data_IF_276975509862
#
_entry.id   IF_276975509862
#
_cell.length_a   1.000
_cell.length_b   1.000
_cell.length_c   1.000
_cell.angle_alpha   90.00
_cell.angle_beta   90.00
_cell.angle_gamma   90.00
#
_symmetry.space_group_name_H-M   'P 1'
#
loop_
_entity.id
_entity.type
_entity.pdbx_description
1 polymer ?
#
# COMPACT_ATOMS: atom_id res chain seq x y z
N UNK A 1 27.70 10.82 -3.00
CA UNK A 1 27.43 11.43 -4.68
C UNK A 1 26.44 12.62 -4.66
N UNK A 2 26.42 13.98 -5.27
CA UNK A 2 25.88 15.36 -5.38
C UNK A 2 25.50 14.73 -6.56
N UNK A 3 24.15 14.89 -6.34
CA UNK A 3 23.13 15.25 -7.76
C UNK A 3 22.79 16.51 -7.48
N UNK A 4 23.67 16.91 -8.46
CA UNK A 4 23.27 18.94 -8.28
C UNK A 4 21.91 19.15 -9.62
N UNK A 5 20.53 19.74 -8.64
CA UNK A 5 19.76 19.46 -9.67
C UNK A 5 19.72 21.43 -9.60
N UNK A 6 19.46 21.61 -10.44
CA UNK A 6 19.06 22.97 -10.82
C UNK A 6 17.89 23.35 -9.99
N UNK A 7 18.06 24.32 -9.47
CA UNK A 7 17.03 24.80 -8.71
C UNK A 7 15.98 24.19 -7.73
N UNK A 8 16.42 23.91 -6.64
CA UNK A 8 15.58 24.47 -5.19
C UNK A 8 16.55 24.01 -4.51
N UNK A 9 16.21 24.99 -2.99
CA UNK A 9 17.44 25.02 -1.57
C UNK A 9 16.75 25.32 -0.72
N UNK A 10 15.93 24.15 0.09
CA UNK A 10 15.09 24.44 1.84
C UNK A 10 16.31 24.28 2.42
N UNK A 11 16.49 25.22 2.55
CA UNK A 11 17.58 25.68 3.96
C UNK A 11 16.43 25.74 5.42
N UNK A 12 16.57 24.87 5.99
CA UNK A 12 16.21 25.06 7.40
C UNK A 12 16.94 25.56 8.40
N UNK A 13 17.10 26.98 8.27
CA UNK A 13 18.06 27.60 9.59
C UNK A 13 16.55 28.59 10.05
N UNK A 14 16.80 28.10 11.61
CA UNK A 14 15.62 29.18 12.51
C UNK A 14 15.47 30.64 12.12
N UNK A 15 14.39 31.15 12.02
CA UNK A 15 14.23 32.65 12.36
C UNK A 15 14.34 33.83 11.11
N UNK A 16 13.15 34.51 11.37
CA UNK A 16 12.80 35.53 10.63
C UNK A 16 12.19 35.59 9.12
N UNK A 17 10.83 35.51 8.74
CA UNK A 17 10.19 36.41 7.53
C UNK A 17 10.83 37.92 7.65
N UNK A 18 11.14 38.63 6.87
CA UNK A 18 9.99 38.95 5.96
C UNK A 18 10.50 38.78 4.07
N UNK A 19 9.23 38.52 3.27
CA UNK A 19 9.14 39.02 2.09
C UNK A 19 9.61 38.98 0.79
N UNK A 20 10.11 37.58 -0.01
CA UNK A 20 10.67 37.63 -1.53
C UNK A 20 11.99 37.49 -1.44
N UNK A 21 12.31 36.02 -1.30
CA UNK A 21 13.60 35.82 -2.70
C UNK A 21 12.94 34.27 -3.40
N UNK A 22 12.50 34.29 -3.97
CA UNK A 22 12.31 32.96 -4.58
C UNK A 22 14.03 32.35 -4.51
N UNK A 23 14.42 31.63 -3.62
CA UNK A 23 15.43 30.69 -3.29
C UNK A 23 15.50 29.05 -3.96
N UNK A 24 15.96 28.41 -4.80
CA UNK A 24 16.31 27.18 -5.17
C UNK A 24 16.15 26.36 -4.34
N UNK A 25 15.52 25.53 -4.22
CA UNK A 25 15.55 24.19 -3.15
C UNK A 25 16.07 23.19 -3.49
N UNK A 26 17.01 22.98 -2.82
CA UNK A 26 17.98 21.54 -3.08
C UNK A 26 17.67 20.67 -2.00
N UNK A 27 16.99 19.70 -2.19
CA UNK A 27 16.50 18.54 -1.13
C UNK A 27 17.98 17.56 -1.42
N UNK A 28 18.55 17.49 -0.84
CA UNK A 28 19.60 16.30 -0.53
C UNK A 28 19.35 15.32 0.41
N UNK A 29 19.57 14.30 0.20
CA UNK A 29 19.43 12.74 0.68
C UNK A 29 20.24 12.87 2.08
N UNK A 30 20.84 13.34 2.50
CA UNK A 30 21.19 13.47 4.31
C UNK A 30 20.02 14.65 4.79
N UNK A 31 18.74 14.85 4.00
CA UNK A 31 17.83 16.03 4.84
C UNK A 31 16.58 14.79 5.60
N UNK A 32 16.17 13.76 4.66
CA UNK A 32 15.95 12.49 5.34
C UNK A 32 15.99 11.74 6.75
N UNK A 33 16.96 12.21 6.97
CA UNK A 33 17.92 11.68 8.03
C UNK A 33 18.32 10.46 8.44
N UNK A 34 18.85 9.95 9.32
CA UNK A 34 18.76 8.54 9.59
C UNK A 34 17.78 7.16 9.76
N UNK A 35 17.77 6.25 9.71
CA UNK A 35 16.42 5.36 9.63
C UNK A 35 16.67 5.09 11.21
N UNK A 36 15.32 4.99 12.19
CA UNK A 36 14.95 5.09 13.04
C UNK A 36 14.81 2.85 12.88
N UNK A 37 15.62 2.63 13.39
CA UNK A 37 14.80 1.22 13.60
C UNK A 37 13.82 0.45 13.91
N UNK A 38 13.41 -0.33 13.14
CA UNK A 38 11.89 -0.61 13.37
C UNK A 38 11.32 -1.28 14.55
N UNK A 39 12.15 -1.75 15.45
CA UNK A 39 11.73 -2.75 16.69
C UNK A 39 12.74 -1.52 18.14
N UNK A 40 13.10 -0.09 17.83
CA UNK A 40 13.02 0.62 18.80
C UNK A 40 12.27 0.81 19.75
N UNK A 41 12.42 1.04 21.16
CA UNK A 41 11.56 1.15 22.25
C UNK A 41 10.79 2.91 21.90
N UNK A 42 9.60 2.45 21.71
CA UNK A 42 8.41 3.35 21.34
C UNK A 42 8.17 4.22 22.56
N UNK A 43 8.83 5.26 23.61
CA UNK A 43 8.23 6.41 24.42
C UNK A 43 6.89 6.33 24.65
N UNK A 44 5.79 5.92 25.70
CA UNK A 44 5.14 6.11 26.09
C UNK A 44 3.94 4.42 25.27
N UNK A 45 4.31 4.29 24.14
CA UNK A 45 3.78 2.76 23.93
C UNK A 45 2.69 2.05 25.21
N UNK A 46 1.63 2.36 25.01
CA UNK A 46 1.06 0.75 25.77
C UNK A 46 0.22 -0.30 24.69
N UNK A 47 1.19 -1.08 24.87
CA UNK A 47 0.12 -2.66 24.20
C UNK A 47 -0.99 -2.64 24.72
N UNK A 48 -1.27 -2.61 25.81
CA UNK A 48 -3.12 -2.31 26.05
C UNK A 48 -3.83 -1.77 25.25
N UNK A 49 -3.68 -0.70 24.53
CA UNK A 49 -4.44 0.25 23.76
C UNK A 49 -5.20 -1.13 22.74
N UNK A 50 -6.17 -0.48 22.20
CA UNK A 50 -6.67 -0.97 20.71
C UNK A 50 -6.43 -0.17 19.72
N UNK A 51 -5.20 0.99 19.75
CA UNK A 51 -4.80 1.81 18.36
C UNK A 51 -3.36 1.77 18.63
N UNK A 52 -2.66 2.18 18.00
CA UNK A 52 -0.85 3.03 18.01
C UNK A 52 -1.41 4.07 18.01
N UNK A 53 -0.46 4.94 19.26
CA UNK A 53 -0.21 6.11 19.67
C UNK A 53 0.27 6.80 18.63
N UNK A 54 0.16 7.65 18.47
CA UNK A 54 1.50 9.23 17.54
C UNK A 54 2.64 9.00 18.09
N UNK A 55 3.54 8.31 17.90
CA UNK A 55 4.70 8.66 18.70
C UNK A 55 5.74 9.82 18.15
N UNK A 56 5.57 10.73 17.40
CA UNK A 56 5.38 11.94 16.81
C UNK A 56 4.71 13.04 16.42
N UNK A 57 3.56 12.67 17.46
CA UNK A 57 2.61 13.91 17.80
C UNK A 57 2.65 15.03 18.13
N UNK A 58 4.32 15.49 18.75
CA UNK A 58 4.30 16.69 18.57
C UNK A 58 5.51 17.10 17.36
N UNK A 59 5.46 16.85 16.60
CA UNK A 59 6.11 17.56 15.22
C UNK A 59 5.26 18.06 15.00
N UNK A 60 6.10 19.83 14.60
CA UNK A 60 5.10 20.69 13.83
C UNK A 60 4.76 20.19 12.49
N UNK A 61 4.15 20.77 11.95
CA UNK A 61 4.01 20.83 10.06
C UNK A 61 4.60 22.03 10.09
N UNK A 62 5.83 21.51 9.11
CA UNK A 62 6.70 22.27 8.25
C UNK A 62 6.09 23.36 7.37
N UNK A 63 5.39 22.90 6.65
CA UNK A 63 4.42 24.07 5.78
C UNK A 63 4.01 22.99 5.21
N UNK A 64 2.43 23.43 4.43
CA UNK A 64 1.29 23.10 3.79
C UNK A 64 1.95 23.08 2.30
N UNK A 65 1.40 22.49 1.61
CA UNK A 65 1.07 22.39 0.06
C UNK A 65 0.14 22.51 -0.14
N UNK A 66 -0.19 23.32 -1.20
CA UNK A 66 -1.88 23.79 -1.38
C UNK A 66 -2.11 24.03 -3.12
N UNK A 67 -3.19 24.72 -3.67
CA UNK A 67 -3.27 24.38 -4.99
C UNK A 67 -2.75 25.96 -5.63
N UNK A 68 -2.10 26.63 -4.67
CA UNK A 68 -1.33 28.08 -4.71
C UNK A 68 0.12 28.10 -5.08
N UNK A 69 0.67 26.61 -4.17
CA UNK A 69 2.27 26.58 -4.36
C UNK A 69 2.68 25.34 -4.86
N UNK A 70 1.72 24.30 -5.17
CA UNK A 70 2.14 23.02 -5.49
C UNK A 70 3.11 23.06 -6.58
N UNK A 71 3.06 24.14 -7.88
CA UNK A 71 3.90 24.37 -8.97
C UNK A 71 5.54 24.27 -8.31
N UNK A 72 5.77 25.19 -6.89
CA UNK A 72 6.77 25.05 -6.84
C UNK A 72 7.53 23.83 -6.62
N UNK A 73 7.05 22.61 -6.27
CA UNK A 73 6.98 21.00 -6.06
C UNK A 73 6.78 20.40 -6.99
N UNK A 74 5.87 20.53 -7.99
CA UNK A 74 5.64 19.51 -9.14
C UNK A 74 6.76 18.90 -9.82
N UNK A 75 7.86 19.27 -10.06
CA UNK A 75 9.37 18.98 -11.45
C UNK A 75 10.03 17.56 -10.22
N UNK A 76 10.03 18.00 -8.87
CA UNK A 76 11.02 17.22 -7.78
C UNK A 76 10.21 15.96 -6.94
N UNK A 77 9.18 16.46 -6.55
CA UNK A 77 8.94 15.44 -5.16
C UNK A 77 7.73 15.64 -5.15
N UNK A 78 6.46 15.97 -6.09
CA UNK A 78 5.31 15.17 -6.01
C UNK A 78 5.24 14.73 -7.63
N UNK A 79 4.04 13.71 -6.84
CA UNK A 79 3.74 12.51 -8.39
C UNK A 79 2.95 13.37 -9.12
N UNK A 80 2.65 13.25 -10.59
CA UNK A 80 1.66 13.36 -11.08
C UNK A 80 0.00 12.99 -11.04
N UNK A 81 -0.28 11.87 -10.16
CA UNK A 81 -0.90 11.98 -9.02
C UNK A 81 -2.02 12.84 -8.22
N UNK A 82 -0.43 13.41 -7.05
CA UNK A 82 -0.64 14.64 -6.28
C UNK A 82 -0.88 15.52 -6.79
N UNK A 83 -0.25 16.01 -8.52
CA UNK A 83 -0.55 17.39 -9.34
C UNK A 83 -2.19 17.09 -9.27
N UNK A 84 -2.60 16.41 -9.87
CA UNK A 84 -3.88 16.63 -10.70
C UNK A 84 -4.83 16.03 -9.19
N UNK A 85 -4.60 15.85 -8.00
CA UNK A 85 -5.47 16.14 -7.13
C UNK A 85 -5.32 17.51 -6.71
N UNK A 86 -4.62 18.75 -6.84
CA UNK A 86 -4.25 20.06 -6.18
C UNK A 86 -5.24 20.82 -7.79
N UNK A 87 -5.32 20.22 -8.84
CA UNK A 87 -5.93 20.70 -10.06
C UNK A 87 -7.02 20.68 -9.95
N UNK A 88 -7.43 19.46 -9.49
CA UNK A 88 -8.94 19.05 -9.33
C UNK A 88 -10.05 19.27 -8.31
N UNK A 89 -9.07 19.23 -7.38
CA UNK A 89 -9.97 19.70 -5.74
C UNK A 89 -8.94 21.07 -5.16
N UNK A 90 -8.67 22.11 -5.90
CA UNK A 90 -8.39 23.71 -5.70
C UNK A 90 -8.12 24.26 -4.08
N UNK A 91 -9.51 24.02 -3.73
CA UNK A 91 -10.43 24.37 -2.33
C UNK A 91 -10.23 23.36 -0.87
N UNK A 92 -10.12 22.61 -1.61
CA UNK A 92 -9.69 21.54 -0.53
C UNK A 92 -8.94 20.49 -0.56
N UNK A 93 -7.73 19.90 -1.00
CA UNK A 93 -7.08 19.23 -0.99
C UNK A 93 -6.04 19.42 -0.42
N UNK A 94 -5.13 19.39 0.17
CA UNK A 94 -3.41 20.43 0.79
C UNK A 94 -2.83 18.98 1.52
N UNK A 95 -1.47 18.69 1.38
CA UNK A 95 -0.84 18.14 2.11
C UNK A 95 0.32 18.82 3.09
N UNK A 96 0.45 18.38 4.09
CA UNK A 96 0.91 18.81 5.46
C UNK A 96 2.00 18.23 5.57
N UNK A 97 3.18 18.89 5.40
CA UNK A 97 4.66 18.42 5.34
C UNK A 97 5.39 18.16 6.61
N UNK A 98 6.00 17.68 7.25
CA UNK A 98 6.04 16.83 8.12
C UNK A 98 7.75 16.70 8.29
N UNK A 99 8.48 16.49 9.31
CA UNK A 99 9.88 16.02 9.01
C UNK A 99 9.87 14.25 9.22
N UNK A 100 10.81 14.07 8.11
CA UNK A 100 11.15 12.77 7.91
C UNK A 100 11.63 11.65 9.09
N UNK A 101 10.98 11.15 9.39
CA UNK A 101 11.35 10.30 10.56
C UNK A 101 11.83 8.34 10.18
N UNK A 102 11.16 8.39 8.77
CA UNK A 102 11.95 7.05 8.64
C UNK A 102 11.81 5.68 9.33
N UNK A 103 10.87 5.56 9.81
CA UNK A 103 10.33 4.60 10.80
C UNK A 103 10.17 3.18 10.45
N UNK A 104 9.58 3.23 9.42
CA UNK A 104 9.22 1.85 8.37
C UNK A 104 10.56 1.39 7.83
N UNK A 105 10.87 -0.14 8.32
CA UNK A 105 12.23 -0.78 8.05
C UNK A 105 11.41 -2.19 7.59
N UNK A 106 12.14 -3.41 7.43
CA UNK A 106 12.60 -4.76 7.72
C UNK A 106 13.22 -4.99 9.09
N UNK A 107 12.90 -5.64 9.90
CA UNK A 107 13.25 -6.01 11.38
C UNK A 107 15.00 -6.75 10.77
N UNK A 108 15.63 -6.27 11.34
CA UNK A 108 17.15 -7.06 11.30
C UNK A 108 16.97 -8.56 11.28
N UNK A 109 16.84 -9.03 12.48
CA UNK A 109 16.50 -10.60 12.18
C UNK A 109 16.22 -11.45 10.80
N UNK A 110 15.06 -10.25 10.04
CA UNK A 110 14.84 -10.86 8.86
C UNK A 110 15.31 -10.50 7.64
N UNK A 111 16.30 -9.57 7.83
CA UNK A 111 17.12 -8.92 6.90
C UNK A 111 18.69 -10.28 7.31
N UNK A 112 18.71 -10.52 8.22
CA UNK A 112 19.85 -11.49 8.40
C UNK A 112 20.01 -13.00 8.09
N UNK A 113 18.81 -13.14 8.23
CA UNK A 113 18.21 -14.68 7.13
C UNK A 113 17.88 -14.62 5.74
N UNK A 114 17.76 -13.59 4.96
CA UNK A 114 17.50 -12.96 3.79
C UNK A 114 19.43 -13.46 3.34
N UNK A 115 18.57 -14.21 2.06
CA UNK A 115 19.59 -14.96 1.28
C UNK A 115 19.88 -14.50 -0.17
N UNK A 116 20.68 -13.50 -0.62
CA UNK A 116 20.78 -13.34 -2.01
C UNK A 116 20.95 -14.37 -2.84
N UNK A 117 19.37 -15.07 -3.79
CA UNK A 117 20.01 -16.28 -4.10
C UNK A 117 18.74 -16.55 -5.03
N UNK A 118 17.81 -15.27 -5.09
CA UNK A 118 16.52 -15.26 -5.99
C UNK A 118 16.92 -15.05 -7.20
N UNK A 119 16.10 -15.80 -8.23
CA UNK A 119 16.37 -15.42 -9.56
C UNK A 119 15.01 -15.66 -9.90
N UNK A 120 14.48 -14.61 -10.74
CA UNK A 120 13.10 -14.68 -11.77
C UNK A 120 13.28 -15.71 -12.92
N UNK A 121 12.02 -16.36 -13.35
CA UNK A 121 11.90 -17.56 -13.93
C UNK A 121 10.66 -16.98 -15.06
N UNK A 122 10.05 -17.70 -16.34
CA UNK A 122 9.13 -17.27 -16.87
C UNK A 122 8.91 -15.96 -17.15
N UNK A 123 9.89 -14.74 -16.89
CA UNK A 123 9.39 -13.54 -17.80
C UNK A 123 8.96 -12.73 -16.56
N UNK A 124 9.60 -13.21 -15.13
CA UNK A 124 9.36 -12.58 -14.43
C UNK A 124 8.05 -12.61 -13.67
N UNK A 125 7.13 -13.75 -14.12
CA UNK A 125 5.73 -14.37 -13.79
C UNK A 125 6.16 -15.76 -12.44
N UNK A 126 7.38 -16.01 -12.40
CA UNK A 126 8.16 -16.97 -11.36
C UNK A 126 9.06 -16.03 -10.79
N UNK A 127 9.65 -17.36 -9.68
CA UNK A 127 10.66 -16.37 -8.78
C UNK A 127 11.39 -18.22 -8.00
N UNK A 128 12.46 -18.15 -8.25
CA UNK A 128 13.24 -19.58 -7.64
C UNK A 128 14.45 -18.98 -6.40
N UNK A 129 14.60 -20.19 -5.46
CA UNK A 129 15.89 -19.53 -4.14
C UNK A 129 15.61 -18.80 -3.50
N UNK A 130 14.17 -18.06 -3.44
CA UNK A 130 13.83 -17.27 -2.17
C UNK A 130 14.37 -17.81 -0.76
N UNK A 131 15.09 -17.21 -0.31
CA UNK A 131 15.39 -17.14 1.33
C UNK A 131 15.11 -15.97 2.19
N UNK A 132 14.45 -16.02 2.95
CA UNK A 132 13.70 -14.85 3.85
C UNK A 132 12.39 -13.95 2.81
N UNK A 133 12.68 -12.99 3.50
CA UNK A 133 10.99 -12.30 2.57
C UNK A 133 11.66 -10.99 1.65
N UNK A 134 12.83 -10.70 1.26
CA UNK A 134 13.48 -9.72 0.44
C UNK A 134 14.24 -10.14 -0.67
N UNK A 135 13.49 -10.88 -1.17
CA UNK A 135 14.23 -11.74 -2.62
C UNK A 135 15.25 -10.62 -3.13
N UNK A 136 15.66 -10.20 -3.54
CA UNK A 136 16.53 -9.16 -3.92
C UNK A 136 17.07 -7.74 -3.47
N UNK A 137 17.77 -8.11 -2.74
CA UNK A 137 18.14 -7.23 -1.57
C UNK A 137 18.74 -6.07 -1.52
N UNK A 138 19.59 -6.31 -3.37
CA UNK A 138 20.52 -5.70 -4.02
C UNK A 138 19.27 -5.23 -6.01
N UNK A 139 18.11 -4.52 -6.12
CA UNK A 139 17.64 -4.38 -7.16
C UNK A 139 18.10 -3.94 -7.93
N UNK A 140 18.28 -4.74 -9.36
CA UNK A 140 18.79 -4.05 -10.66
C UNK A 140 17.90 -3.92 -11.22
N UNK A 141 16.30 -4.30 -11.55
CA UNK A 141 15.80 -4.78 -12.23
C UNK A 141 14.15 -3.95 -12.06
N UNK A 142 13.10 -3.57 -12.92
CA UNK A 142 11.97 -3.16 -12.16
C UNK A 142 11.05 -4.46 -11.29
N UNK A 143 10.89 -5.37 -11.73
CA UNK A 143 10.64 -6.58 -11.32
C UNK A 143 11.29 -7.16 -10.19
N UNK A 144 12.13 -6.79 -9.83
CA UNK A 144 12.74 -6.96 -8.12
C UNK A 144 12.23 -6.09 -7.45
N UNK A 145 11.85 -4.83 -7.60
CA UNK A 145 11.40 -4.18 -6.77
C UNK A 145 9.55 -4.28 -6.27
N UNK A 146 8.66 -5.19 -7.38
CA UNK A 146 7.50 -5.32 -7.07
C UNK A 146 7.84 -6.87 -6.54
N UNK A 147 8.84 -7.92 -6.70
CA UNK A 147 8.63 -8.69 -5.81
C UNK A 147 9.08 -8.99 -4.38
N UNK A 148 10.01 -7.82 -4.19
CA UNK A 148 10.11 -7.39 -2.82
C UNK A 148 8.67 -7.11 -2.00
N UNK A 149 7.80 -5.97 -2.83
CA UNK A 149 6.97 -5.97 -2.17
C UNK A 149 5.93 -6.78 -1.85
N UNK A 150 5.96 -7.77 -2.96
CA UNK A 150 4.86 -8.84 -2.70
C UNK A 150 5.24 -9.69 -1.77
N UNK A 151 6.46 -9.80 -1.26
CA UNK A 151 7.13 -11.38 -0.76
C UNK A 151 7.53 -10.33 0.97
N UNK A 152 7.90 -9.27 0.91
CA UNK A 152 8.07 -7.93 2.18
C UNK A 152 7.48 -8.83 3.22
N UNK A 153 8.38 -8.83 4.35
CA UNK A 153 7.60 -9.35 5.61
C UNK A 153 6.52 -8.55 6.85
N UNK A 154 5.64 -9.41 6.66
CA UNK A 154 4.51 -9.04 7.62
C UNK A 154 3.79 -10.13 8.24
N UNK A 155 4.51 -10.33 9.12
CA UNK A 155 4.49 -12.02 9.85
C UNK A 155 4.22 -13.32 9.06
N UNK A 156 4.04 -14.47 10.09
CA UNK A 156 3.43 -15.09 9.14
C UNK A 156 1.68 -15.36 8.80
N UNK A 157 1.12 -14.56 9.53
CA UNK A 157 -0.65 -14.98 9.40
C UNK A 157 -0.85 -13.51 9.97
N UNK A 158 -2.09 -13.01 9.13
CA UNK A 158 -2.77 -11.90 9.46
C UNK A 158 -4.38 -12.25 9.67
N UNK A 159 -5.21 -11.91 10.83
CA UNK A 159 -6.10 -11.80 10.52
C UNK A 159 -7.11 -10.55 11.58
N UNK A 160 -7.96 -9.98 10.72
CA UNK A 160 -8.60 -9.03 10.66
C UNK A 160 -10.02 -8.64 10.04
N UNK A 161 -10.89 -7.72 10.48
CA UNK A 161 -11.85 -6.91 10.22
C UNK A 161 -11.61 -5.56 9.71
N UNK A 162 -12.06 -4.89 8.42
CA UNK A 162 -11.91 -4.01 8.07
C UNK A 162 -13.32 -3.62 7.01
N UNK A 163 -13.67 -2.40 7.22
CA UNK A 163 -14.86 -1.63 6.12
C UNK A 163 -14.07 -0.84 5.29
N UNK A 164 -14.99 -0.71 4.45
CA UNK A 164 -14.61 -0.28 3.02
C UNK A 164 -15.57 1.02 2.81
N UNK A 165 -15.36 2.09 2.12
CA UNK A 165 -16.18 3.13 2.06
C UNK A 165 -16.25 3.35 0.26
N UNK A 166 -17.46 3.96 -0.44
CA UNK A 166 -17.54 4.19 -1.83
C UNK A 166 -17.89 5.71 -1.61
N UNK A 167 -17.49 6.56 -1.83
CA UNK A 167 -17.61 8.07 -1.41
C UNK A 167 -17.85 8.90 -2.55
N UNK A 168 -19.48 9.43 -2.80
CA UNK A 168 -19.59 9.83 -4.21
C UNK A 168 -19.40 11.77 -4.07
N UNK A 169 -19.34 12.63 -5.06
CA UNK A 169 -19.11 13.88 -4.49
C UNK A 169 -20.13 14.79 -4.08
N UNK A 170 -21.40 13.66 -4.02
CA UNK A 170 -22.02 14.68 -3.32
C UNK A 170 -21.82 14.12 -1.43
N UNK A 171 -20.99 14.09 -1.27
CA UNK A 171 -20.61 13.10 -0.17
C UNK A 171 -21.76 12.02 0.85
N UNK A 172 -22.48 11.93 -0.35
CA UNK A 172 -23.44 10.14 -0.41
C UNK A 172 -22.31 8.54 -0.15
N UNK A 173 -22.24 8.21 0.64
CA UNK A 173 -21.16 6.96 1.12
C UNK A 173 -21.92 5.38 0.82
N UNK A 174 -21.47 4.48 0.62
CA UNK A 174 -21.60 3.26 0.27
C UNK A 174 -20.98 2.32 1.22
N UNK A 175 -21.12 1.85 2.25
CA UNK A 175 -20.21 1.04 3.15
C UNK A 175 -20.49 -0.26 3.01
N UNK A 176 -19.10 -1.00 2.89
CA UNK A 176 -19.56 -2.44 3.85
C UNK A 176 -18.03 -2.95 4.45
N UNK A 177 -18.84 -4.41 5.10
CA UNK A 177 -17.33 -4.30 6.37
C UNK A 177 -16.85 -6.25 5.49
N UNK A 178 -15.78 -6.62 5.50
CA UNK A 178 -15.37 -7.80 5.66
C UNK A 178 -14.63 -8.04 6.66
N UNK A 179 -14.17 -9.66 6.78
CA UNK A 179 -13.06 -10.54 7.49
C UNK A 179 -12.26 -10.80 6.69
N UNK A 180 -11.06 -11.05 6.61
CA UNK A 180 -9.47 -12.04 5.92
C UNK A 180 -9.38 -12.55 7.28
N UNK A 181 -8.80 -13.98 6.71
CA UNK A 181 -7.19 -14.43 6.98
C UNK A 181 -6.19 -14.57 6.11
N UNK A 182 -4.96 -14.27 5.97
CA UNK A 182 -4.35 -14.49 4.93
C UNK A 182 -2.79 -15.14 5.34
N UNK A 183 -2.39 -15.89 4.90
CA UNK A 183 -0.89 -16.54 4.98
C UNK A 183 0.05 -16.11 4.42
N UNK A 184 1.35 -15.14 4.83
CA UNK A 184 2.27 -15.66 4.23
C UNK A 184 3.46 -16.46 4.12
N UNK A 185 3.85 -17.09 3.27
CA UNK A 185 4.53 -17.72 3.57
C UNK A 185 6.24 -17.20 3.45
N UNK A 186 6.43 -16.22 3.53
CA UNK A 186 7.38 -15.53 3.31
C UNK A 186 7.92 -14.69 4.72
N UNK A 187 8.44 -15.57 5.23
CA UNK A 187 9.51 -15.29 6.53
C UNK A 187 10.07 -16.22 7.27
N UNK A 188 11.08 -15.84 7.64
CA UNK A 188 12.17 -16.88 8.39
C UNK A 188 11.96 -17.82 9.29
N UNK A 189 10.82 -18.01 9.43
CA UNK A 189 9.68 -18.27 11.00
C UNK A 189 8.90 -19.52 10.47
N UNK A 190 8.83 -19.82 9.18
CA UNK A 190 8.13 -20.86 8.63
C UNK A 190 8.61 -21.56 7.27
N UNK A 191 8.82 -22.88 7.66
CA UNK A 191 9.28 -22.97 6.37
C UNK A 191 8.29 -23.24 4.99
N UNK A 192 8.60 -22.59 3.95
CA UNK A 192 8.10 -22.88 2.52
C UNK A 192 8.28 -23.80 1.46
N UNK A 193 7.40 -24.92 1.86
CA UNK A 193 8.04 -26.26 1.15
C UNK A 193 7.12 -26.35 -0.32
N UNK A 194 6.17 -25.54 -0.52
CA UNK A 194 4.93 -25.82 -0.94
C UNK A 194 5.21 -24.94 -2.44
N UNK A 195 6.24 -24.49 -2.76
CA UNK A 195 6.29 -23.31 -3.76
C UNK A 195 4.72 -22.12 -3.79
N UNK A 196 4.57 -21.88 -2.70
CA UNK A 196 3.01 -20.88 -2.59
C UNK A 196 3.76 -19.52 -1.96
N UNK A 197 3.13 -18.19 -3.07
CA UNK A 197 3.38 -16.96 -1.84
C UNK A 197 2.55 -16.71 -1.17
N UNK A 198 1.35 -17.12 -1.14
CA UNK A 198 0.55 -17.09 0.08
C UNK A 198 -0.59 -17.15 -0.30
N UNK A 199 -1.77 -17.41 0.86
CA UNK A 199 -3.18 -17.83 0.93
C UNK A 199 -4.30 -17.09 1.93
N UNK A 200 -5.60 -16.59 1.43
CA UNK A 200 -6.17 -15.74 1.62
C UNK A 200 -7.28 -16.11 1.37
N UNK A 201 -8.34 -16.01 2.88
CA UNK A 201 -9.92 -16.37 3.01
C UNK A 201 -10.28 -14.86 3.42
N UNK A 202 -11.14 -14.65 2.53
CA UNK A 202 -11.95 -13.48 2.68
C UNK A 202 -13.76 -13.74 3.03
N UNK A 203 -14.35 -12.79 3.42
CA UNK A 203 -15.81 -13.02 3.71
C UNK A 203 -16.39 -11.34 3.98
N UNK A 204 -17.69 -11.27 3.57
CA UNK A 204 -18.43 -10.27 3.74
C UNK A 204 -19.32 -10.07 4.72
N UNK A 205 -18.98 -9.44 5.60
CA UNK A 205 -19.80 -9.04 6.61
C UNK A 205 -21.02 -8.30 6.38
N UNK A 206 -20.66 -6.89 5.73
CA UNK A 206 -21.78 -6.03 5.50
C UNK A 206 -21.51 -5.71 4.41
N UNK A 207 -22.73 -5.38 3.90
CA UNK A 207 -24.39 -5.30 4.02
C UNK A 207 -24.52 -6.78 4.19
N UNK A 208 -26.03 -6.93 5.13
CA UNK A 208 -26.80 -8.47 5.32
C UNK A 208 -27.08 -8.83 4.14
N UNK A 209 -27.29 -8.28 3.25
CA UNK A 209 -27.83 -8.73 1.69
C UNK A 209 -26.59 -9.48 1.09
N UNK A 210 -24.84 -9.26 1.71
CA UNK A 210 -24.19 -10.17 1.03
C UNK A 210 -23.34 -10.83 1.79
N UNK A 211 -23.83 -10.88 2.97
CA UNK A 211 -22.79 -11.89 4.17
C UNK A 211 -22.85 -13.17 4.26
N UNK A 212 -21.68 -13.74 4.63
CA UNK A 212 -21.05 -14.55 4.23
C UNK A 212 -20.88 -14.82 3.56
N UNK A 213 -20.53 -14.26 2.02
CA UNK A 213 -20.15 -14.66 0.61
C UNK A 213 -18.84 -14.93 0.62
N UNK A 214 -18.13 -15.72 0.54
CA UNK A 214 -16.54 -15.97 0.70
C UNK A 214 -15.70 -16.34 -0.41
N UNK A 215 -14.81 -15.71 -0.34
CA UNK A 215 -13.54 -16.49 -1.41
C UNK A 215 -12.33 -17.17 -0.67
N UNK A 216 -11.79 -18.06 -1.36
CA UNK A 216 -10.21 -17.97 -1.08
C UNK A 216 -9.75 -18.17 -2.11
N UNK A 217 -8.38 -17.75 -2.22
CA UNK A 217 -7.02 -17.73 -2.94
C UNK A 217 -5.88 -18.02 -2.21
N UNK A 218 -5.50 -18.90 -3.48
CA UNK A 218 -3.95 -19.65 -3.33
C UNK A 218 -2.99 -19.11 -4.61
N UNK A 219 -1.80 -18.41 -4.01
CA UNK A 219 -1.17 -17.86 -4.84
C UNK A 219 0.21 -18.83 -4.87
N UNK A 220 0.77 -19.19 -6.30
CA UNK A 220 1.78 -19.37 -6.31
C UNK A 220 2.98 -18.52 -6.42
N UNK A 221 4.43 -19.37 -6.24
CA UNK A 221 5.59 -17.82 -6.61
C UNK A 221 5.73 -18.39 -7.82
N UNK A 222 5.45 -19.25 -8.64
CA UNK A 222 5.29 -19.30 -10.10
C UNK A 222 3.70 -19.38 -10.71
N UNK A 223 3.16 -18.30 -11.03
CA UNK A 223 2.00 -18.01 -11.59
C UNK A 223 1.87 -18.44 -13.07
N UNK A 224 2.75 -18.56 -13.94
CA UNK A 224 3.31 -19.32 -15.06
C UNK A 224 2.64 -20.87 -14.61
N UNK A 225 3.49 -21.63 -14.16
CA UNK A 225 3.56 -22.89 -14.30
C UNK A 225 2.78 -23.32 -13.05
N UNK A 226 2.32 -22.75 -12.14
CA UNK A 226 0.66 -23.08 -11.21
C UNK A 226 0.01 -21.65 -11.12
N UNK A 227 -0.79 -21.78 -12.02
CA UNK A 227 -1.82 -20.66 -12.28
C UNK A 227 -2.43 -20.54 -10.63
N UNK A 228 -3.38 -19.05 -10.28
CA UNK A 228 -3.90 -18.60 -9.18
C UNK A 228 -4.97 -19.92 -8.99
N UNK A 229 -5.11 -20.11 -7.83
CA UNK A 229 -6.45 -21.11 -7.63
C UNK A 229 -7.86 -20.42 -6.43
N UNK A 230 -8.48 -20.13 -7.31
CA UNK A 230 -10.13 -19.24 -6.29
C UNK A 230 -10.91 -20.52 -6.11
N UNK A 231 -11.32 -20.08 -5.08
CA UNK A 231 -12.99 -20.51 -4.55
C UNK A 231 -13.77 -19.60 -4.07
N UNK A 232 -15.36 -19.85 -4.76
CA UNK A 232 -16.12 -19.04 -3.98
C UNK A 232 -17.34 -19.61 -3.34
N UNK A 233 -17.59 -19.45 -1.86
CA UNK A 233 -18.32 -19.99 -1.27
C UNK A 233 -20.02 -18.78 -1.47
N UNK A 234 -21.05 -19.48 -1.81
CA UNK A 234 -22.27 -18.78 -2.37
C UNK A 234 -23.36 -18.91 -0.93
N UNK A 235 -23.61 -18.17 -0.16
CA UNK A 235 -24.62 -18.32 1.14
C UNK A 235 -25.77 -18.67 0.80
N UNK A 236 -26.30 -18.48 -0.42
CA UNK A 236 -27.92 -18.61 -0.74
C UNK A 236 -27.86 -20.19 -0.72
N UNK A 237 -26.99 -20.90 -2.07
CA UNK A 237 -26.65 -22.21 -2.59
C UNK A 237 -26.28 -23.37 -1.56
N UNK A 238 -25.66 -22.35 -0.55
CA UNK A 238 -24.39 -23.09 0.43
C UNK A 238 -23.27 -23.98 0.15
N UNK A 239 -22.78 -23.58 -1.16
CA UNK A 239 -21.90 -24.45 -2.07
C UNK A 239 -21.22 -23.20 -2.11
N UNK A 240 -19.56 -24.25 -2.21
CA UNK A 240 -18.36 -24.08 -2.84
C UNK A 240 -18.36 -24.13 -4.66
N UNK A 241 -17.90 -23.06 -5.42
CA UNK A 241 -17.45 -23.08 -6.60
C UNK A 241 -15.98 -22.93 -6.73
N UNK A 242 -15.14 -23.36 -7.48
CA UNK A 242 -14.28 -23.41 -8.15
C UNK A 242 -14.74 -21.63 -8.90
N UNK A 243 -13.65 -20.73 -8.95
CA UNK A 243 -13.66 -19.78 -9.58
C UNK A 243 -12.38 -18.89 -10.48
N UNK A 244 -12.51 -19.61 -11.65
CA UNK A 244 -11.12 -19.71 -12.48
C UNK A 244 -11.02 -18.49 -13.08
N UNK A 245 -12.72 -17.40 -13.23
CA UNK A 245 -12.63 -16.27 -13.83
C UNK A 245 -11.89 -14.89 -12.87
N UNK A 246 -11.62 -15.26 -12.01
CA UNK A 246 -11.18 -13.89 -10.75
C UNK A 246 -9.71 -13.61 -11.75
N UNK A 247 -10.00 -13.09 -12.73
CA UNK A 247 -9.18 -12.44 -13.41
C UNK A 247 -7.74 -11.15 -12.60
N UNK A 248 -6.96 -11.08 -12.68
CA UNK A 248 -6.38 -9.88 -11.93
C UNK A 248 -6.81 -8.41 -12.30
N UNK A 249 -6.97 -8.35 -13.76
CA UNK A 249 -7.78 -6.97 -14.94
C UNK A 249 -9.29 -6.81 -14.12
N UNK A 250 -9.83 -7.63 -13.43
CA UNK A 250 -11.78 -7.70 -13.26
C UNK A 250 -11.69 -6.40 -11.89
N UNK A 251 -12.52 -5.72 -12.14
CA UNK A 251 -12.98 -4.68 -10.73
C UNK A 251 -13.18 -5.54 -9.49
N UNK A 252 -12.34 -5.34 -8.44
CA UNK A 252 -12.73 -5.98 -7.42
C UNK A 252 -14.87 -5.42 -6.58
N UNK A 253 -15.31 -7.04 -6.64
CA UNK A 253 -16.62 -6.97 -6.38
C UNK A 253 -17.27 -5.76 -5.51
N UNK A 254 -16.98 -5.26 -4.42
CA UNK A 254 -17.24 -4.36 -3.47
C UNK A 254 -16.56 -2.86 -4.07
N UNK A 255 -15.91 -3.05 -4.59
CA UNK A 255 -15.47 -1.23 -5.60
C UNK A 255 -16.10 -0.32 -6.54
N UNK A 256 -16.90 -0.71 -6.68
CA UNK A 256 -17.97 -0.38 -7.80
C UNK A 256 -17.20 0.48 -9.19
N UNK A 257 -16.14 -0.07 -9.08
CA UNK A 257 -15.02 0.30 -10.86
C UNK A 257 -13.96 0.82 -10.40
N UNK A 258 -13.64 1.38 -9.08
CA UNK A 258 -12.67 1.89 -8.43
C UNK A 258 -10.93 1.47 -7.95
N UNK A 259 -11.48 0.15 -7.93
CA UNK A 259 -10.17 -0.54 -8.27
C UNK A 259 -9.77 -2.01 -8.83
N UNK A 260 -9.30 -2.83 -8.85
CA UNK A 260 -9.20 -3.71 -9.68
C UNK A 260 -8.31 -4.93 -9.02
N UNK A 261 -9.11 -6.35 -9.11
CA UNK A 261 -8.05 -7.31 -7.85
C UNK A 261 -6.51 -7.26 -7.78
N UNK A 262 -6.36 -6.95 -9.06
CA UNK A 262 -4.51 -6.95 -8.89
C UNK A 262 -4.08 -6.26 -8.05
N UNK A 263 -5.36 -4.93 -7.81
CA UNK A 263 -4.96 -3.61 -6.85
C UNK A 263 -4.53 -4.41 -5.07
N UNK A 264 -5.06 -5.52 -5.30
CA UNK A 264 -4.89 -5.84 -3.46
C UNK A 264 -3.37 -6.11 -2.93
N UNK A 265 -3.23 -5.24 -1.95
CA UNK A 265 -1.62 -5.02 -1.26
C UNK A 265 -1.18 -3.98 -1.94
N UNK A 266 -1.70 -2.76 -2.84
CA UNK A 266 -0.49 -2.22 -3.68
C UNK A 266 -0.95 -2.92 -4.55
N UNK A 267 -0.32 -4.09 -5.40
CA UNK A 267 0.17 -4.89 -6.44
C UNK A 267 0.21 -6.34 -6.04
N UNK A 268 -0.71 -6.79 -6.58
CA UNK A 268 -0.82 -8.61 -6.38
C UNK A 268 -0.93 -8.52 -7.94
N UNK A 269 -0.47 -8.31 -9.15
CA UNK A 269 -1.11 -8.94 -10.33
C UNK A 269 -0.33 -9.65 -10.92
N UNK A 270 -1.07 -10.02 -12.61
CA UNK A 270 -0.18 -10.86 -13.53
C UNK A 270 0.75 -9.88 -13.88
N UNK A 271 2.06 -10.10 -13.54
CA UNK A 271 4.05 -9.66 -14.16
C UNK A 271 3.81 -9.52 -15.59
N UNK A 272 3.29 -10.80 -16.43
CA UNK A 272 3.46 -10.51 -17.94
C UNK A 272 2.74 -10.17 -18.95
N UNK A 273 1.76 -9.07 -18.23
CA UNK A 273 0.90 -8.39 -18.38
C UNK A 273 1.54 -7.41 -19.22
N UNK A 274 2.87 -6.63 -18.47
CA UNK A 274 3.29 -4.96 -18.67
C UNK A 274 4.93 -5.07 -18.84
N UNK A 275 4.83 -4.03 -19.44
CA UNK A 275 6.47 -4.23 -19.58
C UNK A 275 6.63 -3.05 -18.63
N UNK A 276 8.07 -3.19 -17.82
CA UNK A 276 8.27 -2.57 -16.84
C UNK A 276 9.59 -2.38 -16.51
N UNK A 277 9.29 -0.82 -16.51
CA UNK A 277 10.80 -0.04 -16.58
C UNK A 277 11.00 0.50 -14.88
N UNK A 278 12.39 0.11 -14.61
CA UNK A 278 12.81 1.08 -13.15
C UNK A 278 13.26 2.33 -13.74
N UNK A 279 12.56 3.55 -13.26
CA UNK A 279 13.03 5.08 -12.95
C UNK A 279 13.57 5.68 -12.19
N UNK A 280 14.38 4.34 -11.34
CA UNK A 280 15.55 4.27 -10.29
C UNK A 280 14.45 5.11 -8.79
N UNK A 281 15.56 5.53 -7.91
CA UNK A 281 15.35 5.85 -6.49
C UNK A 281 14.85 7.32 -6.70
N UNK A 282 13.56 7.53 -6.40
CA UNK A 282 13.58 9.58 -6.32
C UNK A 282 13.11 9.74 -5.00
N UNK A 283 13.09 11.15 -4.66
CA UNK A 283 12.75 11.75 -3.27
C UNK A 283 11.02 12.21 -3.66
N UNK A 284 10.49 11.68 -2.71
CA UNK A 284 8.36 12.06 -2.80
C UNK A 284 8.00 12.50 -1.96
N UNK A 285 7.51 13.05 -1.72
CA UNK A 285 6.54 13.32 -0.48
C UNK A 285 5.16 12.07 -0.74
N UNK A 286 5.29 11.95 0.70
CA UNK A 286 4.65 10.61 0.58
C UNK A 286 3.40 10.19 2.04
N UNK A 287 2.76 9.59 1.68
CA UNK A 287 2.01 9.81 2.87
C UNK A 287 2.69 8.60 3.84
N UNK A 288 3.08 9.26 5.40
CA UNK A 288 3.85 8.20 6.10
C UNK A 288 3.26 8.52 7.56
N UNK A 289 3.50 7.29 8.09
CA UNK A 289 3.69 7.57 10.04
C UNK A 289 2.00 8.14 10.06
N UNK A 290 0.52 8.04 9.67
CA UNK A 290 -0.54 8.17 8.95
C UNK A 290 -1.02 7.97 10.69
N UNK A 291 -0.75 7.84 11.49
CA UNK A 291 -0.76 7.53 12.98
C UNK A 291 -2.33 8.43 13.60
N UNK A 292 -2.28 9.67 13.05
CA UNK A 292 -3.64 10.67 13.84
C UNK A 292 -4.88 10.30 12.87
N UNK A 293 -4.68 9.55 11.60
CA UNK A 293 -5.68 8.87 10.83
C UNK A 293 -6.01 7.96 11.87
N UNK A 294 -5.19 7.21 12.34
CA UNK A 294 -5.28 5.59 12.84
C UNK A 294 -5.99 5.97 14.27
N UNK A 295 -5.48 7.03 14.99
CA UNK A 295 -6.54 7.28 16.30
C UNK A 295 -7.38 7.59 16.26
N UNK A 296 -7.93 8.37 15.10
CA UNK A 296 -9.31 9.28 14.93
C UNK A 296 -10.72 7.98 14.33
N UNK A 297 -11.58 8.59 14.46
CA UNK A 297 -12.81 7.46 14.26
C UNK A 297 -13.18 7.96 12.53
N UNK A 298 -13.35 7.15 12.63
CA UNK A 298 -13.55 6.75 10.72
C UNK A 298 -14.12 8.12 9.96
N UNK A 299 -15.56 7.91 10.62
CA UNK A 299 -16.30 9.02 10.81
C UNK A 299 -15.68 10.87 10.44
N UNK A 300 -14.58 10.93 10.92
CA UNK A 300 -13.68 12.26 11.04
C UNK A 300 -12.98 12.50 9.92
N UNK A 301 -12.61 10.93 9.63
CA UNK A 301 -11.52 10.89 8.22
C UNK A 301 -12.48 11.51 6.99
N UNK A 302 -13.53 11.16 6.88
CA UNK A 302 -14.39 10.98 5.25
C UNK A 302 -14.73 12.40 5.09
N UNK A 303 -14.59 13.42 3.51
CA UNK A 303 -14.79 13.75 3.36
C UNK A 303 -15.26 13.48 2.14
N UNK A 304 -15.93 14.59 1.40
CA UNK A 304 -16.50 14.49 -0.20
C UNK A 304 -14.82 14.75 -1.17
N UNK A 305 -15.07 13.78 -2.11
CA UNK A 305 -13.72 14.34 -2.98
C UNK A 305 -12.51 13.28 -2.88
N UNK A 306 -12.10 13.30 -1.40
CA UNK A 306 -10.84 13.28 -1.03
C UNK A 306 -10.84 12.87 0.81
N UNK A 307 -10.03 11.75 1.22
CA UNK A 307 -9.91 11.51 2.71
C UNK A 307 -9.54 12.94 3.43
N UNK A 308 -9.76 13.29 4.90
CA UNK A 308 -9.93 14.36 5.23
C UNK A 308 -8.10 14.49 5.20
N UNK A 309 -7.53 15.71 4.73
CA UNK A 309 -6.59 15.84 4.75
C UNK A 309 -5.31 16.22 5.88
N UNK A 310 -6.47 16.79 6.99
CA UNK A 310 -5.95 17.02 8.11
C UNK A 310 -5.66 15.82 9.23
N UNK A 311 -5.77 14.46 8.60
CA UNK A 311 -5.77 13.57 9.18
C UNK A 311 -4.20 12.28 8.84
N UNK A 312 -4.04 13.30 7.63
CA UNK A 312 -2.91 12.61 6.90
C UNK A 312 -1.42 13.70 7.22
N UNK A 313 -0.25 12.53 7.32
CA UNK A 313 1.12 13.16 6.92
C UNK A 313 1.82 13.18 6.26
N UNK A 314 2.61 13.96 5.67
CA UNK A 314 2.98 13.56 4.48
C UNK A 314 4.51 13.89 4.77
N UNK A 315 5.67 12.97 4.03
CA UNK A 315 6.64 13.03 4.55
C UNK A 315 7.51 13.35 3.33
N UNK A 316 8.55 13.63 3.50
CA UNK A 316 9.88 13.41 2.11
C UNK A 316 10.71 11.80 2.47
N UNK A 317 10.27 11.13 1.60
CA UNK A 317 10.84 10.13 1.61
C UNK A 317 11.74 9.62 0.22
N UNK A 318 12.42 8.29 0.50
CA UNK A 318 13.24 7.60 -0.83
C UNK A 318 11.76 6.87 -1.34
N UNK A 319 12.15 6.60 -2.59
CA UNK A 319 11.02 5.51 -3.14
C UNK A 319 11.91 4.64 -4.22
N UNK A 320 11.64 3.96 -4.31
CA UNK A 320 12.07 2.94 -5.53
C UNK A 320 10.34 3.07 -6.80
N UNK A 321 10.43 3.99 -7.96
CA UNK A 321 9.95 4.47 -8.83
C UNK A 321 9.91 3.04 -9.94
N UNK A 322 8.25 2.55 -10.27
CA UNK A 322 8.88 1.47 -11.32
C UNK A 322 7.46 1.58 -11.90
N UNK A 323 7.35 2.00 -13.22
CA UNK A 323 7.12 1.76 -14.47
C UNK A 323 6.63 0.66 -15.15
N UNK A 324 4.82 0.21 -15.41
CA UNK A 324 4.19 -0.84 -16.02
C UNK A 324 3.52 -0.15 -17.31
N UNK A 325 3.76 -0.66 -18.28
CA UNK A 325 3.31 -0.18 -19.39
C UNK A 325 2.55 -1.12 -19.81
N UNK A 326 0.74 -1.42 -20.47
CA UNK A 326 0.50 -2.53 -21.06
C UNK A 326 1.34 -3.14 -22.45
N UNK A 327 1.31 -4.30 -22.48
CA UNK A 327 2.03 -5.27 -23.50
C UNK A 327 1.08 -5.27 -24.62
N UNK A 328 1.71 -4.80 -25.61
CA UNK A 328 0.65 -4.97 -27.28
C UNK A 328 0.07 -6.34 -26.95
N UNK A 329 -1.40 -6.22 -27.19
CA UNK A 329 -1.58 -7.70 -27.66
C UNK A 329 -2.04 -8.20 -25.61
N UNK A 330 -1.91 -7.27 -24.91
CA UNK A 330 -2.27 -7.93 -23.49
C UNK A 330 -3.29 -6.90 -22.93
N UNK A 331 -4.05 -7.48 -22.29
CA UNK A 331 -5.62 -6.75 -21.80
C UNK A 331 -5.54 -6.79 -20.16
N UNK A 332 -5.86 -5.04 -19.74
CA UNK A 332 -6.08 -4.85 -18.74
C UNK A 332 -6.64 -3.50 -19.17
N UNK A 333 -7.42 -3.52 -17.51
CA UNK A 333 -8.46 -1.91 -17.34
C UNK A 333 -7.16 -0.68 -17.45
N UNK A 334 -6.03 -1.00 -16.54
CA UNK A 334 -5.21 0.18 -16.45
C UNK A 334 -3.83 0.23 -17.38
N UNK A 335 -4.01 1.14 -18.99
CA UNK A 335 -3.24 1.03 -19.56
C UNK A 335 -1.85 1.29 -19.01
N UNK A 336 -1.50 2.36 -18.36
CA UNK A 336 -0.45 2.62 -17.59
C UNK A 336 -0.11 2.94 -15.90
N UNK A 337 0.85 2.15 -15.56
CA UNK A 337 0.89 2.48 -13.79
C UNK A 337 2.07 3.10 -13.35
N UNK A 338 2.36 3.79 -12.69
CA UNK A 338 3.83 4.37 -11.89
C UNK A 338 3.54 3.92 -10.52
N UNK A 339 4.57 2.72 -9.73
CA UNK A 339 4.32 2.62 -8.39
C UNK A 339 5.23 2.89 -7.64
N UNK A 340 5.29 3.82 -6.48
CA UNK A 340 6.48 4.40 -5.42
C UNK A 340 6.38 3.07 -4.46
N UNK A 341 7.29 2.21 -4.29
CA UNK A 341 7.81 1.80 -3.19
C UNK A 341 8.38 2.41 -2.25
N UNK A 342 8.57 2.50 -1.26
CA UNK A 342 9.10 2.51 0.42
C UNK A 342 10.66 2.14 0.27
N UNK A 343 12.14 2.95 0.10
CA UNK A 343 13.03 2.12 0.16
C UNK A 343 13.33 1.00 1.48
N UNK A 344 12.87 1.96 2.21
CA UNK A 344 13.47 1.00 3.43
C UNK A 344 12.34 -0.27 3.87
N UNK A 345 11.27 0.00 3.51
CA UNK A 345 9.82 -1.60 3.62
C UNK A 345 9.55 -2.08 2.78
N UNK A 346 9.99 -1.69 1.55
CA UNK A 346 9.19 -2.02 0.05
C UNK A 346 7.73 -1.94 0.08
N UNK A 347 7.30 -1.37 1.15
CA UNK A 347 5.78 -1.26 1.05
C UNK A 347 5.29 -0.25 -0.39
N UNK A 348 4.19 -0.33 -1.04
CA UNK A 348 3.69 0.26 -2.02
C UNK A 348 3.08 1.84 -0.95
N UNK A 349 3.54 2.87 -1.34
CA UNK A 349 3.09 4.38 -0.55
C UNK A 349 1.49 4.58 -1.74
N UNK A 350 2.49 5.01 -2.99
CA UNK A 350 1.68 5.34 -3.81
C UNK A 350 1.55 4.76 -5.02
N UNK A 351 0.10 5.11 -6.18
CA UNK A 351 0.44 4.72 -7.90
C UNK A 351 -0.09 5.68 -8.57
N UNK A 352 0.38 5.93 -9.60
CA UNK A 352 -0.38 6.93 -10.49
C UNK A 352 -0.72 5.73 -11.70
N UNK A 353 -2.12 5.34 -12.31
CA UNK A 353 -3.01 5.02 -13.13
C UNK A 353 -3.24 6.33 -14.36
N UNK A 354 -2.51 6.23 -15.55
CA UNK A 354 -2.76 6.83 -16.45
C UNK A 354 -3.67 6.09 -17.24
N UNK A 355 -4.44 6.63 -18.66
CA UNK A 355 -5.08 6.22 -19.54
C UNK A 355 -4.40 5.83 -20.61
N UNK A 356 -4.88 5.86 -21.79
CA UNK A 356 -4.47 5.03 -22.66
C UNK A 356 -3.85 6.48 -23.93
N UNK A 357 -4.06 7.43 -23.23
CA UNK A 357 -3.51 8.90 -23.90
C UNK A 357 -2.56 9.64 -23.27
N UNK A 358 -1.70 9.05 -22.07
CA UNK A 358 -1.42 9.21 -21.07
C UNK A 358 -1.52 10.34 -19.87
N UNK A 359 -3.08 10.39 -19.81
CA UNK A 359 -3.72 11.76 -19.09
C UNK A 359 -3.69 10.58 -17.72
N UNK A 360 -3.52 11.48 -16.50
CA UNK A 360 -3.90 10.98 -15.27
C UNK A 360 -5.12 10.65 -15.23
N UNK A 361 -5.58 9.15 -15.03
CA UNK A 361 -6.73 8.93 -14.49
C UNK A 361 -7.26 8.48 -12.68
N UNK A 362 -6.54 8.11 -12.33
CA UNK A 362 -6.75 7.65 -10.97
C UNK A 362 -4.86 7.94 -10.72
N UNK A 363 -5.35 8.52 -9.00
CA UNK A 363 -4.56 8.44 -7.95
C UNK A 363 -4.96 7.50 -6.89
N UNK A 364 -3.62 6.89 -6.09
CA UNK A 364 -3.85 5.67 -5.09
C UNK A 364 -2.96 6.08 -3.96
N UNK A 365 -3.18 5.98 -2.64
CA UNK A 365 -2.06 6.13 -2.10
C UNK A 365 -2.48 4.78 -0.99
N UNK A 366 -1.55 4.41 -0.17
CA UNK A 366 -1.47 3.65 0.92
C UNK A 366 -0.70 4.26 2.03
N UNK A 367 -1.42 5.27 2.96
CA UNK A 367 -0.27 5.67 4.90
C UNK A 367 -0.29 4.36 5.33
N UNK A 368 1.07 4.33 5.62
CA UNK A 368 1.78 3.34 6.44
C UNK A 368 1.98 4.03 8.04
N UNK A 369 2.28 2.76 8.64
CA UNK A 369 2.32 3.30 10.00
C UNK A 369 3.55 1.68 10.53
N UNK A 370 4.44 1.78 11.42
CA UNK A 370 4.72 0.67 12.21
C UNK A 370 3.95 0.50 13.35
N UNK A 371 3.56 -1.03 13.32
CA UNK A 371 2.92 -1.35 14.17
C UNK A 371 4.05 -1.92 15.23
N UNK A 372 4.03 -0.97 16.34
CA UNK A 372 5.46 -1.11 17.40
C UNK A 372 5.81 -2.50 17.88
N UNK A 373 4.31 -3.38 18.37
CA UNK A 373 4.26 -4.32 19.39
C UNK A 373 4.51 -5.83 18.25
N UNK A 374 4.85 -5.52 16.64
CA UNK A 374 4.68 -6.75 16.23
C UNK A 374 5.84 -6.23 14.65
N UNK A 375 6.87 -5.20 15.03
CA UNK A 375 8.13 -4.75 14.33
C UNK A 375 7.94 -4.74 12.81
N UNK A 376 6.64 -4.57 12.25
CA UNK A 376 6.73 -4.19 11.19
C UNK A 376 5.55 -3.45 10.68
N UNK A 377 5.53 -2.55 9.47
CA UNK A 377 4.91 -1.41 8.36
C UNK A 377 4.01 -2.62 7.39
N UNK A 378 3.22 -1.39 7.80
CA UNK A 378 1.73 -1.82 6.93
C UNK A 378 1.22 -0.87 6.79
N UNK A 379 0.30 -0.81 5.14
CA UNK A 379 -0.79 0.45 5.07
C UNK A 379 -1.99 0.35 6.26
N UNK A 380 -2.25 1.45 6.36
CA UNK A 380 -3.95 1.85 7.52
C UNK A 380 -5.04 1.63 6.84
N UNK A 381 -4.83 1.95 5.16
CA UNK A 381 -5.95 1.53 4.54
C UNK A 381 -5.13 2.16 2.57
N UNK A 382 -6.01 1.89 2.10
CA UNK A 382 -5.69 2.39 0.60
C UNK A 382 -6.92 3.48 0.08
N UNK A 383 -6.93 4.46 0.02
CA UNK A 383 -7.75 5.43 -0.70
C UNK A 383 -7.24 5.46 -2.56
N UNK A 384 -8.21 5.07 -2.65
CA UNK A 384 -8.37 5.06 -4.65
C UNK A 384 -9.27 6.33 -5.20
N UNK A 385 -8.60 7.15 -5.82
CA UNK A 385 -9.69 8.52 -6.54
C UNK A 385 -9.53 8.59 -7.56
N UNK A 386 -10.80 8.38 -8.38
CA UNK A 386 -10.88 8.35 -9.46
C UNK A 386 -11.54 9.75 -9.87
N UNK A 387 -10.58 10.41 -10.69
CA UNK A 387 -10.27 11.89 -10.95
C UNK A 387 -11.69 12.51 -11.82
N UNK A 388 -12.01 11.62 -12.99
CA UNK A 388 -12.89 11.26 -13.76
C UNK A 388 -14.58 11.72 -13.43
N UNK A 389 -14.89 10.62 -12.62
CA UNK A 389 -16.08 10.71 -11.87
C UNK A 389 -16.05 11.28 -10.18
N UNK A 390 -15.13 12.14 -10.00
CA UNK A 390 -14.67 12.60 -8.66
C UNK A 390 -14.87 11.39 -7.36
N UNK A 391 -15.41 9.98 -7.46
CA UNK A 391 -15.53 9.45 -6.60
C UNK A 391 -14.02 8.73 -5.87
N UNK A 392 -14.71 8.52 -4.85
CA UNK A 392 -12.81 7.34 -4.27
C UNK A 392 -13.52 6.41 -3.49
N UNK A 393 -12.74 5.37 -3.31
CA UNK A 393 -12.73 3.75 -2.67
C UNK A 393 -11.83 4.26 -1.65
N UNK A 394 -12.17 4.34 -0.06
CA UNK A 394 -11.57 3.95 1.19
C UNK A 394 -11.62 2.41 1.41
N UNK A 395 -10.76 1.51 1.58
CA UNK A 395 -10.52 0.16 1.80
C UNK A 395 -9.30 0.15 2.54
N UNK A 396 -9.74 -1.66 3.68
CA UNK A 396 -8.82 -1.99 4.20
C UNK A 396 -8.75 -0.58 5.53
N UNK A 397 -9.40 -0.12 5.62
CA UNK A 397 -9.44 1.07 6.79
C UNK A 397 -9.33 0.39 8.61
N UNK A 398 -8.15 1.00 9.09
CA UNK A 398 -7.57 0.76 10.56
C UNK A 398 -8.05 2.16 11.29
N UNK A 399 -8.34 2.65 12.02
CA UNK A 399 -8.99 3.73 12.81
C UNK A 399 -9.26 3.02 14.17
N UNK A 400 -9.33 3.93 15.12
CA UNK A 400 -9.74 3.27 16.39
C UNK A 400 -10.94 3.10 16.97
N UNK A 401 -12.12 3.06 15.85
CA UNK A 401 -13.56 2.27 16.31
C UNK A 401 -13.48 1.80 15.39
N UNK A 402 -12.19 1.03 14.89
CA UNK A 402 -12.09 -0.47 13.75
C UNK A 402 -11.50 -1.32 14.86
N UNK A 403 -11.86 -2.77 14.94
CA UNK A 403 -11.48 -3.86 15.76
C UNK A 403 -10.06 -3.67 14.73
N UNK A 404 -8.58 -4.44 16.37
CA UNK A 404 -7.45 -3.92 15.96
C UNK A 404 -7.47 -5.84 15.19
N UNK A 405 -5.99 -5.57 14.39
CA UNK A 405 -5.72 -6.69 13.23
C UNK A 405 -5.04 -7.63 14.35
N UNK A 406 -5.25 -8.95 14.18
CA UNK A 406 -4.80 -10.21 14.66
C UNK A 406 -3.34 -10.22 13.63
N UNK A 407 -2.37 -9.54 13.99
CA UNK A 407 -1.08 -10.47 13.78
C UNK A 407 -0.68 -11.45 14.55
N UNK A 408 0.36 -12.52 13.55
CA UNK A 408 0.74 -13.77 13.72
C UNK A 408 2.22 -13.61 12.89
N UNK A 409 3.25 -13.31 13.76
CA UNK A 409 4.84 -13.09 13.61
C UNK A 409 5.45 -14.87 13.44
N UNK A 410 4.95 -15.49 14.77
CA UNK A 410 5.32 -16.64 14.45
C UNK A 410 4.26 -18.18 14.79
N UNK A 411 3.36 -17.99 15.04
CA UNK A 411 2.40 -19.09 15.10
C UNK A 411 0.98 -19.33 13.78
N UNK A 412 1.50 -19.75 12.73
CA UNK A 412 0.53 -20.12 11.68
C UNK A 412 -0.73 -20.25 12.11
N UNK A 413 -2.05 -20.22 10.82
CA UNK A 413 -3.04 -20.78 10.58
C UNK A 413 -2.82 -22.06 10.53
N UNK A 414 -3.56 -23.19 10.87
CA UNK A 414 -3.69 -24.55 10.32
C UNK A 414 -3.78 -24.42 8.80
N UNK A 415 -3.60 -25.46 8.01
CA UNK A 415 -3.23 -25.41 6.76
C UNK A 415 -4.45 -26.37 5.76
N UNK A 416 -5.04 -26.97 6.70
CA UNK A 416 -6.43 -27.18 6.35
C UNK A 416 -7.42 -26.17 6.41
N UNK A 417 -7.39 -24.91 7.08
CA UNK A 417 -8.33 -23.75 7.20
C UNK A 417 -8.13 -23.70 5.38
N UNK A 418 -7.42 -23.27 4.62
CA UNK A 418 -6.72 -22.84 3.52
C UNK A 418 -7.58 -24.08 2.50
N UNK A 419 -8.59 -24.53 2.19
CA UNK A 419 -9.21 -25.54 1.67
C UNK A 419 -10.72 -24.86 1.27
N UNK A 420 -11.59 -25.26 0.22
CA UNK A 420 -12.68 -25.20 0.35
C UNK A 420 -13.62 -26.15 0.73
N UNK A 421 -13.18 -26.87 2.05
CA UNK A 421 -13.97 -27.36 2.97
C UNK A 421 -14.06 -26.54 4.12
N UNK A 422 -12.48 -25.88 4.48
CA UNK A 422 -12.50 -24.86 5.35
C UNK A 422 -13.30 -23.51 5.30
N UNK A 423 -12.88 -23.24 3.78
CA UNK A 423 -13.69 -21.95 3.56
C UNK A 423 -15.06 -22.32 3.76
N UNK A 424 -16.07 -22.89 4.02
CA UNK A 424 -17.51 -23.06 3.51
C UNK A 424 -17.76 -23.57 4.96
N UNK A 425 -16.87 -23.84 6.20
CA UNK A 425 -16.90 -23.73 7.62
C UNK A 425 -16.51 -22.18 7.99
N UNK A 426 -15.45 -21.97 7.46
CA UNK A 426 -15.19 -20.57 8.23
C UNK A 426 -15.87 -19.62 7.60
N UNK A 427 -16.97 -19.45 6.53
CA UNK A 427 -18.01 -18.56 6.21
C UNK A 427 -19.38 -18.62 6.78
N UNK A 428 -19.61 -19.78 7.51
CA UNK A 428 -21.01 -19.37 8.06
C UNK A 428 -20.67 -18.68 9.59
#
# INVERSE_FOLDING_TARGET
>A
MIFVFKNIIILLSLFFLPTTLFGEVTVSLEEIGERIPINSPIEGFDSSSNFYVDPFSDDPILFTITSENYKQFEEHVLTPGQIAMFETYPDSFKMNIYKSRRSCSVPQEVLDLTVENATMTDEGEGIEGVVGSIPFPNPSEALHHVWNHILRYRGVDIEGGSPYYVINPDDSRTMGAGKAIARNFWNPFVSNDKGLQGMIMSRVTEPPRLADAAVLVIESLNAFQTPRRAWVYNPGTRRVRRAPDIAYDNYSGFSQGLTTVDSFDGFNGAKDRYDWTDLGVQLRFMPYNAYKFHEAKIEETLTAFHVNQDFLRYELVRVNVVRADLKEGKRHILPQRVMYFDYDSYNMLAEDVFDGQQNIMRYRELPQINYYDEPMCNSIHSASYDLATRRYLLNGVRSSDVPKVNWRVDTPHKDKMFTPEGLKRWAK
#
